data_IF_934493790357
#
_entry.id   IF_934493790357
#
_cell.length_a   1.000
_cell.length_b   1.000
_cell.length_c   1.000
_cell.angle_alpha   90.00
_cell.angle_beta   90.00
_cell.angle_gamma   90.00
#
_symmetry.space_group_name_H-M   'P 1'
#
loop_
_entity.id
_entity.type
_entity.pdbx_description
1 polymer ?
#
# COMPACT_ATOMS: atom_id res chain seq x y z
N UNK A 1 -14.12 -8.34 -3.19
CA UNK A 1 -14.02 -7.01 -3.41
C UNK A 1 -13.71 -6.47 -1.65
N UNK A 2 -12.49 -6.74 -1.12
CA UNK A 2 -11.99 -6.25 -0.17
C UNK A 2 -12.35 -4.25 0.26
N UNK A 3 -12.81 -3.73 1.25
CA UNK A 3 -12.49 -2.48 1.61
C UNK A 3 -11.45 -2.32 2.32
N UNK A 4 -10.55 -1.30 1.68
CA UNK A 4 -9.04 -1.45 2.52
C UNK A 4 -8.87 -0.14 3.09
N UNK A 5 -7.96 0.02 3.73
CA UNK A 5 -7.53 1.55 3.96
C UNK A 5 -6.02 2.02 3.10
N UNK A 6 -6.38 2.56 2.40
CA UNK A 6 -5.12 3.14 1.63
C UNK A 6 -4.80 4.28 2.09
N UNK A 7 -3.48 4.68 2.29
CA UNK A 7 -2.99 5.58 2.28
C UNK A 7 -1.43 5.75 0.96
N UNK A 8 -2.01 6.18 -0.08
CA UNK A 8 -1.17 6.55 -1.32
C UNK A 8 -1.03 7.68 -1.20
N UNK A 9 0.21 8.44 -1.36
CA UNK A 9 0.63 9.87 -1.14
C UNK A 9 -0.33 10.85 -0.65
N UNK A 10 -1.08 10.77 0.10
CA UNK A 10 -1.50 11.31 0.79
C UNK A 10 -1.22 10.75 2.30
N UNK A 11 -1.67 12.25 3.48
CA UNK A 11 -0.90 11.88 4.81
C UNK A 11 -1.67 10.52 5.55
N UNK A 12 -2.57 10.80 4.93
CA UNK A 12 -4.44 10.52 5.50
C UNK A 12 -4.29 8.79 5.10
N UNK A 13 -4.92 7.36 6.70
CA UNK A 13 -5.97 6.71 4.99
C UNK A 13 -6.85 7.17 4.74
N UNK A 14 -7.57 6.37 3.32
CA UNK A 14 -8.91 6.51 3.06
C UNK A 14 -9.15 5.21 2.45
N UNK A 15 -11.10 5.18 3.61
CA UNK A 15 -11.04 3.65 3.05
C UNK A 15 -11.74 4.08 1.69
N UNK A 16 -10.84 2.86 1.00
CA UNK A 16 -10.92 2.48 -0.50
C UNK A 16 -11.73 1.13 -0.50
N UNK A 17 -12.57 0.54 -1.65
CA UNK A 17 -13.11 -0.51 -2.25
C UNK A 17 -12.43 -0.71 -3.38
N UNK A 18 -11.28 -1.94 -3.33
CA UNK A 18 -10.93 -2.34 -4.21
C UNK A 18 -11.47 -3.60 -4.85
N UNK A 19 -10.80 -3.79 -5.97
CA UNK A 19 -11.13 -5.18 -7.23
C UNK A 19 -10.58 -6.19 -6.94
N UNK A 20 -8.40 -5.55 -6.23
CA UNK A 20 -8.06 -6.37 -6.24
C UNK A 20 -7.95 -7.42 -4.64
N UNK A 21 -7.62 -8.77 -4.67
CA UNK A 21 -7.77 -9.65 -3.74
C UNK A 21 -6.12 -9.76 -3.29
N UNK A 22 -5.38 -9.22 -3.73
CA UNK A 22 -3.35 -9.67 -3.44
C UNK A 22 -3.39 -8.23 -3.48
N UNK A 23 -1.94 -8.48 -2.99
CA UNK A 23 -1.08 -7.03 -2.96
C UNK A 23 -0.21 -7.08 -4.94
N UNK A 24 -0.38 -8.02 -4.81
CA UNK A 24 0.01 -7.94 -6.36
C UNK A 24 -0.92 -7.34 -7.30
N UNK A 25 -2.20 -8.19 -7.64
CA UNK A 25 -3.09 -7.27 -7.93
C UNK A 25 -3.78 -5.76 -8.23
N UNK A 26 -3.44 -5.29 -6.68
CA UNK A 26 -3.63 -4.14 -6.04
C UNK A 26 -2.39 -2.78 -6.93
N UNK A 27 -1.09 -3.77 -6.86
CA UNK A 27 -0.09 -2.89 -7.93
C UNK A 27 -0.61 -2.92 -9.29
N UNK A 28 -1.09 -3.28 -10.02
CA UNK A 28 -1.50 -3.47 -11.14
C UNK A 28 -2.75 -2.33 -11.28
N UNK A 29 -4.37 -2.83 -10.05
CA UNK A 29 -5.19 -1.85 -10.44
C UNK A 29 -4.56 -0.06 -9.65
N UNK A 30 -4.05 0.18 -9.09
CA UNK A 30 -3.42 1.28 -8.54
C UNK A 30 -2.20 2.01 -9.53
N UNK A 31 -1.40 0.88 -10.33
CA UNK A 31 -0.69 1.41 -11.03
C UNK A 31 0.73 1.85 -10.36
N UNK A 32 0.67 0.66 -9.42
CA UNK A 32 2.00 1.28 -8.17
C UNK A 32 3.45 0.25 -8.79
N UNK A 33 3.76 0.18 -9.91
CA UNK A 33 4.35 -0.92 -10.17
C UNK A 33 5.94 -0.82 -9.21
N UNK A 34 6.62 0.36 -8.82
CA UNK A 34 7.55 0.60 -8.13
C UNK A 34 7.82 1.30 -6.33
N UNK A 35 6.35 0.47 -5.40
CA UNK A 35 6.22 1.02 -4.78
C UNK A 35 6.40 -0.04 -3.50
N UNK A 36 6.58 0.12 -2.66
CA UNK A 36 6.67 -0.94 -1.16
C UNK A 36 5.00 -1.19 -1.05
N UNK A 37 4.77 -1.98 -0.63
CA UNK A 37 3.47 -1.75 -0.08
C UNK A 37 3.33 -2.89 1.48
N UNK A 38 3.27 -1.78 1.94
CA UNK A 38 2.81 -1.88 3.74
C UNK A 38 1.49 -2.73 3.77
N UNK A 39 0.91 -3.82 4.71
CA UNK A 39 -0.13 -3.88 4.92
C UNK A 39 0.01 -3.97 6.97
N UNK A 40 -0.95 -3.49 7.51
CA UNK A 40 -0.83 -3.55 8.72
C UNK A 40 1.03 -3.40 9.36
N UNK A 41 1.67 -2.20 8.66
CA UNK A 41 2.76 -1.96 9.20
C UNK A 41 3.74 -3.08 8.77
N UNK A 42 3.56 -4.03 8.36
CA UNK A 42 4.37 -5.18 7.81
C UNK A 42 4.39 -5.04 6.11
N UNK A 43 5.91 -5.06 5.45
CA UNK A 43 6.35 -5.14 3.83
C UNK A 43 5.86 -6.57 2.85
N UNK A 44 4.51 -6.17 2.89
CA UNK A 44 3.71 -7.23 2.16
C UNK A 44 4.38 -7.83 0.85
N UNK A 45 4.17 -9.19 0.49
CA UNK A 45 5.00 -9.46 -0.87
C UNK A 45 3.83 -9.41 -2.05
N UNK A 46 3.65 -9.78 -3.15
CA UNK A 46 2.38 -9.88 -4.19
C UNK A 46 1.66 -10.69 -3.84
N UNK A 47 1.35 -12.02 -2.83
CA UNK A 47 1.26 -12.93 -3.04
C UNK A 47 0.35 -12.75 -1.55
N UNK A 48 0.51 -11.16 -1.05
CA UNK A 48 -0.49 -11.28 0.24
C UNK A 48 -1.83 -11.44 0.21
N UNK A 49 -2.78 -11.74 0.46
CA UNK A 49 -4.26 -11.65 0.45
C UNK A 49 -4.92 -10.06 0.91
N UNK A 50 -5.89 -9.59 0.74
CA UNK A 50 -5.98 -8.37 1.21
C UNK A 50 -7.54 -8.79 2.11
N UNK A 51 -7.64 -8.10 2.95
CA UNK A 51 -8.62 -8.05 3.99
C UNK A 51 -9.46 -6.87 3.98
N UNK A 52 -11.00 -7.11 3.94
CA UNK A 52 -11.01 -5.57 4.97
C UNK A 52 -10.96 -5.61 6.50
N UNK A 53 -10.93 -4.31 6.43
CA UNK A 53 -10.11 -2.83 7.30
C UNK A 53 -8.79 -2.94 7.16
N UNK A 54 -8.21 -4.09 6.29
CA UNK A 54 -6.44 -4.00 6.07
C UNK A 54 -6.14 -2.63 5.79
N UNK A 55 -4.93 -2.19 6.49
CA UNK A 55 -4.32 -1.01 6.48
C UNK A 55 -3.07 -0.55 5.65
N UNK A 56 -3.27 -0.41 4.13
CA UNK A 56 -2.36 -1.01 2.94
C UNK A 56 -1.44 0.68 2.89
N UNK A 57 -0.59 0.79 2.75
CA UNK A 57 0.50 1.93 2.47
C UNK A 57 1.10 2.09 1.33
N UNK A 58 1.06 2.19 0.47
CA UNK A 58 1.50 2.50 -0.72
C UNK A 58 3.51 3.81 -0.29
N UNK A 59 4.26 3.03 -0.55
CA UNK A 59 5.35 3.90 -0.33
C UNK A 59 7.02 3.95 -1.51
N UNK A 60 6.20 4.69 -1.95
CA UNK A 60 7.72 5.34 -3.36
C UNK A 60 9.39 4.68 -2.23
N UNK A 61 9.76 3.58 -2.77
CA UNK A 61 10.86 2.74 -2.53
C UNK A 61 12.05 4.31 -3.38
N UNK A 62 11.91 4.92 -4.27
CA UNK A 62 12.72 5.55 -4.28
C UNK A 62 12.81 7.02 -3.26
N UNK A 63 12.35 7.25 -2.26
CA UNK A 63 12.79 7.92 -0.99
C UNK A 63 13.52 7.41 0.06
N UNK A 64 15.26 7.44 -0.72
CA UNK A 64 16.37 7.46 -0.03
C UNK A 64 16.17 8.24 1.13
N UNK A 65 16.40 7.54 2.57
CA UNK A 65 15.64 8.26 3.93
C UNK A 65 15.57 9.98 4.18
N UNK A 66 15.02 9.91 5.15
CA UNK A 66 14.21 11.83 5.82
C UNK A 66 16.05 11.67 5.81
N UNK A 67 16.35 13.13 5.15
CA UNK A 67 17.89 14.20 5.49
C UNK A 67 17.60 14.76 6.49
N UNK A 68 17.35 14.07 7.58
CA UNK A 68 17.21 14.66 8.75
C UNK A 68 18.67 14.64 8.98
N UNK A 69 19.68 15.66 8.38
CA UNK A 69 20.33 16.25 8.93
C UNK A 69 20.42 17.45 10.44
N UNK A 70 21.19 16.61 11.25
CA UNK A 70 21.66 16.75 13.05
C UNK A 70 21.80 18.41 12.17
#
# INVERSE_FOLDING_TARGET
MPRILLCNDTANFTETDVQATTVGDLRTELTLPNEAINVNRVVANDSHELRDDDRVAAVKTNKKGGDTKK
#
